data_IF_897808643455
#
_entry.id   IF_897808643455
#
_cell.length_a   1.000
_cell.length_b   1.000
_cell.length_c   1.000
_cell.angle_alpha   90.00
_cell.angle_beta   90.00
_cell.angle_gamma   90.00
#
_symmetry.space_group_name_H-M   'P 1'
#
loop_
_entity.id
_entity.type
_entity.pdbx_description
1 polymer ?
#
# COMPACT_ATOMS: atom_id res chain seq x y z
N UNK A 1 25.17 28.79 -17.52
CA UNK A 1 26.22 27.69 -17.61
C UNK A 1 25.58 26.50 -17.16
N UNK A 2 25.23 26.41 -15.33
CA UNK A 2 24.88 24.97 -15.14
C UNK A 2 23.77 24.35 -15.50
N UNK A 3 22.94 25.05 -16.12
CA UNK A 3 21.53 24.28 -17.06
C UNK A 3 22.22 23.41 -18.44
N UNK A 4 23.51 24.14 -18.91
CA UNK A 4 23.80 23.43 -20.09
C UNK A 4 24.56 21.98 -19.67
N UNK A 5 24.83 21.68 -18.56
CA UNK A 5 24.92 20.12 -17.99
C UNK A 5 24.45 19.29 -18.37
N UNK A 6 24.92 17.84 -18.49
CA UNK A 6 24.33 16.45 -19.09
C UNK A 6 23.91 16.15 -17.61
N UNK A 7 22.51 15.81 -17.52
CA UNK A 7 21.50 15.37 -18.69
C UNK A 7 20.49 17.27 -18.98
N UNK A 8 20.48 17.82 -20.00
CA UNK A 8 19.70 18.84 -19.95
C UNK A 8 18.55 19.20 -19.15
N UNK A 9 18.85 20.63 -18.86
CA UNK A 9 17.50 20.95 -17.78
C UNK A 9 17.91 20.26 -16.35
N UNK A 10 18.95 19.94 -15.96
CA UNK A 10 19.81 19.84 -14.44
C UNK A 10 20.03 21.64 -13.92
N UNK A 11 19.27 21.74 -12.90
CA UNK A 11 20.26 23.19 -12.20
C UNK A 11 19.11 23.95 -12.86
N UNK A 12 17.65 23.94 -13.26
CA UNK A 12 16.72 25.02 -13.64
C UNK A 12 15.80 25.24 -12.51
N UNK A 13 15.21 26.30 -12.45
CA UNK A 13 14.52 26.40 -11.10
C UNK A 13 12.95 26.33 -11.04
N UNK A 14 12.81 26.03 -12.18
CA UNK A 14 11.12 25.61 -12.17
C UNK A 14 11.41 24.40 -13.35
N UNK A 15 9.82 23.84 -13.33
CA UNK A 15 9.17 22.88 -14.03
C UNK A 15 9.34 23.48 -15.94
N UNK A 16 9.21 24.78 -15.89
CA UNK A 16 9.19 25.29 -16.95
C UNK A 16 10.30 25.80 -17.87
N UNK A 17 11.26 26.35 -16.80
CA UNK A 17 12.72 26.30 -17.26
C UNK A 17 13.44 25.35 -17.82
N UNK A 18 12.98 23.85 -17.42
CA UNK A 18 13.80 22.70 -17.39
C UNK A 18 13.05 22.13 -18.92
N UNK A 19 11.66 22.19 -18.73
CA UNK A 19 11.28 22.18 -20.18
C UNK A 19 12.18 22.70 -21.32
N UNK A 20 11.89 24.20 -21.18
CA UNK A 20 12.61 24.97 -22.27
C UNK A 20 13.86 24.81 -22.31
N UNK A 21 14.73 24.40 -21.45
CA UNK A 21 16.22 24.25 -21.63
C UNK A 21 16.33 23.07 -22.90
N UNK A 22 15.53 21.90 -22.20
CA UNK A 22 15.71 20.52 -23.03
C UNK A 22 15.17 20.68 -24.05
N UNK A 23 14.59 21.93 -24.41
CA UNK A 23 13.89 21.65 -26.20
C UNK A 23 15.05 22.31 -26.69
N UNK A 24 15.26 23.96 -26.42
CA UNK A 24 16.40 24.42 -26.73
C UNK A 24 17.58 23.32 -27.45
N UNK A 25 17.73 22.60 -26.02
CA UNK A 25 18.90 21.49 -26.51
C UNK A 25 18.89 20.94 -27.80
N UNK A 26 17.90 19.76 -27.94
CA UNK A 26 17.45 19.80 -28.65
C UNK A 26 17.19 20.47 -30.47
N UNK A 27 16.79 21.45 -30.23
CA UNK A 27 16.77 22.26 -31.32
C UNK A 27 18.62 22.81 -31.79
N UNK A 28 19.11 22.65 -30.88
CA UNK A 28 21.04 23.22 -31.18
C UNK A 28 21.89 22.21 -31.75
N UNK A 29 20.83 20.61 -31.41
CA UNK A 29 21.56 19.94 -31.91
C UNK A 29 21.51 19.40 -33.49
N UNK A 30 20.46 20.14 -33.85
CA UNK A 30 20.46 19.91 -35.40
C UNK A 30 19.41 18.63 -35.43
N UNK A 31 18.57 18.10 -34.82
CA UNK A 31 17.49 16.85 -35.27
C UNK A 31 16.41 17.88 -35.76
N UNK A 32 16.82 17.59 -37.27
CA UNK A 32 16.00 18.56 -38.35
C UNK A 32 14.61 18.08 -38.60
N UNK A 33 14.19 16.68 -37.81
CA UNK A 33 12.50 16.95 -37.91
C UNK A 33 11.80 16.99 -36.61
N UNK A 34 10.57 17.85 -36.91
CA UNK A 34 9.70 18.04 -36.22
C UNK A 34 10.35 19.80 -35.70
N UNK A 35 10.91 20.18 -36.67
CA UNK A 35 11.73 21.69 -35.88
C UNK A 35 10.17 22.63 -35.57
N UNK A 36 9.19 22.75 -36.52
CA UNK A 36 8.28 23.30 -36.61
C UNK A 36 7.07 23.25 -35.20
N UNK A 37 7.41 21.69 -34.70
CA UNK A 37 6.17 21.64 -33.64
C UNK A 37 7.06 21.76 -32.42
N UNK A 38 8.45 21.54 -32.73
CA UNK A 38 9.63 21.86 -31.21
C UNK A 38 9.23 23.64 -30.63
N UNK A 39 9.68 24.41 -32.41
CA UNK A 39 9.56 25.69 -31.99
C UNK A 39 7.88 26.47 -31.25
N UNK A 40 6.87 25.22 -31.40
CA UNK A 40 5.04 25.56 -31.20
C UNK A 40 5.52 25.40 -30.14
N UNK A 41 6.13 23.93 -29.37
CA UNK A 41 5.85 23.94 -27.98
C UNK A 41 6.43 24.48 -27.42
N UNK A 42 8.26 25.44 -27.73
CA UNK A 42 8.72 26.17 -26.89
C UNK A 42 7.60 27.50 -26.86
N UNK A 43 7.01 28.40 -28.07
CA UNK A 43 5.90 28.98 -27.71
C UNK A 43 5.11 28.90 -26.85
N UNK A 44 4.42 27.82 -26.26
CA UNK A 44 3.84 27.71 -25.88
C UNK A 44 3.97 27.20 -24.30
N UNK A 45 5.35 26.67 -24.17
CA UNK A 45 6.32 26.37 -22.86
C UNK A 45 6.48 27.97 -22.63
N UNK A 46 6.90 29.23 -23.02
CA UNK A 46 7.09 30.44 -22.86
C UNK A 46 5.95 30.89 -22.32
N UNK A 47 5.11 31.44 -23.07
CA UNK A 47 3.73 32.59 -23.04
C UNK A 47 2.45 31.83 -22.70
N UNK A 48 2.56 30.35 -22.17
CA UNK A 48 0.65 29.97 -22.08
C UNK A 48 1.21 28.85 -21.35
N UNK A 49 2.04 28.60 -20.57
CA UNK A 49 2.26 27.45 -19.45
C UNK A 49 1.17 27.28 -18.77
N UNK A 50 0.46 28.29 -17.89
CA UNK A 50 -0.51 27.82 -17.38
C UNK A 50 -1.78 27.55 -18.47
N UNK A 51 -2.11 27.81 -19.40
CA UNK A 51 -3.13 26.82 -20.20
C UNK A 51 -2.62 25.60 -20.46
N UNK A 52 -1.83 25.53 -20.66
CA UNK A 52 -1.35 24.24 -20.99
C UNK A 52 -1.25 23.57 -19.98
N UNK A 53 -1.08 23.77 -18.83
CA UNK A 53 -1.09 22.80 -17.44
C UNK A 53 -2.38 23.03 -17.09
N UNK A 54 -3.38 23.65 -17.50
CA UNK A 54 -4.92 23.72 -16.64
C UNK A 54 -5.73 22.62 -18.23
N UNK A 55 -4.62 22.58 -19.21
CA UNK A 55 -5.63 21.85 -20.42
C UNK A 55 -6.63 22.60 -20.98
N UNK A 56 -6.59 23.56 -21.16
CA UNK A 56 -7.11 25.13 -21.47
C UNK A 56 -6.97 24.79 -23.07
N UNK A 57 -6.86 23.74 -24.12
CA UNK A 57 -6.46 23.58 -25.57
C UNK A 57 -7.28 24.85 -26.55
N UNK A 58 -8.51 24.61 -25.96
CA UNK A 58 -9.41 25.92 -26.67
C UNK A 58 -8.87 27.45 -26.89
N UNK A 59 -8.21 27.51 -25.54
CA UNK A 59 -7.61 28.72 -25.56
C UNK A 59 -6.26 28.71 -26.37
N UNK A 60 -5.53 28.06 -26.14
CA UNK A 60 -4.23 27.57 -26.71
C UNK A 60 -4.14 27.80 -27.90
N UNK A 61 -5.16 27.11 -28.72
CA UNK A 61 -5.81 27.14 -30.51
C UNK A 61 -6.09 28.24 -30.93
N UNK A 62 -6.73 29.16 -29.97
CA UNK A 62 -7.15 30.54 -30.32
C UNK A 62 -6.16 31.96 -30.54
N UNK A 63 -5.18 31.82 -29.58
CA UNK A 63 -3.81 32.50 -28.92
C UNK A 63 -2.73 32.47 -30.07
N UNK A 64 -2.68 30.89 -30.91
CA UNK A 64 -1.78 30.48 -31.39
C UNK A 64 -2.21 30.26 -32.44
N UNK A 65 -3.47 30.50 -33.06
CA UNK A 65 -3.90 30.56 -34.06
C UNK A 65 -3.75 29.28 -35.11
N UNK A 66 -3.18 27.83 -34.27
CA UNK A 66 -2.81 26.81 -34.65
C UNK A 66 -4.49 25.76 -35.05
N UNK A 67 -3.93 24.81 -35.84
CA UNK A 67 -4.87 24.06 -36.21
C UNK A 67 -5.12 22.68 -35.10
N UNK A 68 -6.04 21.58 -34.52
CA UNK A 68 -5.70 20.82 -33.54
C UNK A 68 -4.90 19.75 -33.38
N UNK A 69 -4.03 19.37 -34.96
CA UNK A 69 -3.19 18.93 -35.41
C UNK A 69 -2.12 19.33 -34.87
N UNK A 70 -1.92 20.39 -35.46
CA UNK A 70 -0.52 20.92 -34.72
C UNK A 70 -0.12 21.16 -33.35
N UNK A 71 -1.45 22.11 -32.62
CA UNK A 71 -1.35 21.56 -31.52
C UNK A 71 -1.05 20.58 -30.07
N UNK A 72 -1.05 19.31 -31.11
CA UNK A 72 -1.42 17.85 -30.36
C UNK A 72 0.21 17.68 -31.51
N UNK A 73 0.38 18.02 -32.01
CA UNK A 73 2.05 17.26 -32.36
C UNK A 73 2.62 17.85 -31.37
N UNK A 74 2.53 19.61 -31.45
CA UNK A 74 3.26 20.23 -30.21
C UNK A 74 3.17 19.75 -28.86
N UNK A 75 2.36 19.38 -28.44
CA UNK A 75 2.12 18.35 -27.09
C UNK A 75 3.03 17.33 -26.95
N UNK A 76 2.70 16.41 -27.81
CA UNK A 76 3.27 15.09 -27.98
C UNK A 76 5.24 15.63 -27.60
N UNK A 77 5.36 16.53 -28.49
CA UNK A 77 6.98 16.90 -28.15
C UNK A 77 7.33 16.96 -27.02
N UNK A 78 6.26 18.10 -26.09
CA UNK A 78 6.39 18.44 -24.91
C UNK A 78 6.10 17.06 -23.87
N UNK A 79 5.51 16.45 -24.17
CA UNK A 79 5.04 15.10 -23.29
C UNK A 79 6.29 14.03 -23.22
N UNK A 80 7.36 14.41 -24.56
CA UNK A 80 8.64 13.32 -24.70
C UNK A 80 9.69 14.28 -23.63
N UNK A 81 9.42 15.01 -23.35
CA UNK A 81 10.54 15.57 -22.16
C UNK A 81 10.43 15.18 -20.84
N UNK A 82 11.67 15.04 -20.36
CA UNK A 82 12.04 14.23 -19.01
C UNK A 82 11.56 15.51 -17.75
N UNK A 83 10.52 15.43 -17.32
CA UNK A 83 10.18 16.32 -16.27
C UNK A 83 11.00 16.20 -15.05
N UNK A 84 12.22 15.55 -14.88
CA UNK A 84 13.15 14.97 -14.03
C UNK A 84 14.09 14.57 -14.09
N UNK A 85 14.94 15.27 -14.95
CA UNK A 85 16.43 14.62 -15.38
C UNK A 85 17.35 13.91 -14.67
N UNK A 86 17.43 14.49 -13.18
CA UNK A 86 17.95 13.82 -12.38
C UNK A 86 17.78 12.83 -11.60
N UNK A 87 16.53 12.47 -12.07
CA UNK A 87 16.00 10.95 -11.72
C UNK A 87 16.72 9.75 -12.09
N UNK A 88 17.49 10.23 -12.99
CA UNK A 88 18.08 8.55 -13.73
C UNK A 88 19.58 8.55 -13.14
N UNK A 89 19.82 9.63 -12.96
CA UNK A 89 21.79 9.60 -12.18
C UNK A 89 21.90 9.49 -10.58
N UNK A 90 20.77 9.78 -10.32
CA UNK A 90 20.60 9.39 -8.55
C UNK A 90 20.21 8.08 -8.72
N UNK A 91 21.04 7.33 -8.91
CA UNK A 91 20.97 5.70 -9.02
C UNK A 91 20.17 5.47 -7.79
N UNK A 92 19.55 4.39 -8.25
CA UNK A 92 18.44 3.46 -6.85
C UNK A 92 18.88 3.63 -5.76
N UNK A 93 19.37 3.93 -4.96
CA UNK A 93 19.86 3.55 -3.52
C UNK A 93 19.00 4.65 -2.48
N UNK A 94 17.87 4.91 -3.34
CA UNK A 94 16.71 5.14 -2.29
C UNK A 94 15.78 4.54 -2.11
N UNK A 95 15.66 3.65 -3.16
CA UNK A 95 15.20 2.38 -2.89
C UNK A 95 15.67 1.42 -2.05
N UNK A 96 16.47 1.80 -0.44
CA UNK A 96 16.26 0.70 0.63
C UNK A 96 14.97 -0.04 0.00
N UNK A 97 15.14 -1.26 -0.29
CA UNK A 97 14.57 -2.29 -0.42
C UNK A 97 14.06 -2.13 1.13
N UNK A 98 12.63 -1.88 1.40
CA UNK A 98 12.12 -2.30 2.94
C UNK A 98 11.58 -3.35 2.87
N UNK A 99 12.68 -4.37 2.96
CA UNK A 99 12.60 -6.20 3.09
C UNK A 99 11.46 -6.30 3.69
N UNK A 100 10.68 -6.27 3.49
CA UNK A 100 9.10 -6.96 5.03
C UNK A 100 9.25 -8.03 5.27
N UNK A 101 10.10 -8.47 6.71
CA UNK A 101 9.66 -9.98 7.07
C UNK A 101 8.24 -10.32 7.21
N UNK A 102 7.79 -10.93 6.60
CA UNK A 102 6.63 -11.92 6.92
C UNK A 102 6.45 -11.98 8.34
N UNK A 103 5.35 -11.85 8.76
CA UNK A 103 5.17 -12.98 10.23
C UNK A 103 4.22 -14.09 9.88
N UNK A 104 2.97 -14.40 8.95
CA UNK A 104 2.72 -15.42 8.50
C UNK A 104 3.14 -15.59 6.90
N UNK A 105 2.83 -17.25 6.92
CA UNK A 105 2.85 -18.20 5.52
C UNK A 105 1.81 -18.70 5.73
N UNK A 106 1.35 -18.24 4.29
CA UNK A 106 0.36 -19.04 4.03
C UNK A 106 0.31 -19.90 2.59
N UNK A 107 0.71 -21.56 2.44
CA UNK A 107 0.60 -22.00 1.59
C UNK A 107 -0.37 -22.80 0.98
N UNK A 108 -0.93 -22.97 -0.02
CA UNK A 108 -1.55 -23.77 -0.21
C UNK A 108 -1.24 -25.38 -1.55
N UNK A 109 -1.78 -26.18 -0.45
CA UNK A 109 -1.51 -27.46 -1.06
C UNK A 109 -2.61 -28.40 -1.74
N UNK A 110 -2.80 -28.24 -3.16
CA UNK A 110 -3.93 -29.30 -3.50
C UNK A 110 -5.47 -28.31 -3.15
N UNK A 111 -5.84 -26.89 -2.68
CA UNK A 111 -6.47 -26.78 -2.40
C UNK A 111 -6.67 -26.07 -1.04
N UNK A 112 -6.03 -27.18 -0.10
CA UNK A 112 -5.92 -26.57 1.10
C UNK A 112 -4.94 -25.84 1.32
N UNK A 113 -5.50 -24.71 2.62
CA UNK A 113 -4.60 -24.00 3.19
C UNK A 113 -4.09 -24.20 4.00
N UNK A 114 -2.81 -23.58 4.27
CA UNK A 114 -1.97 -23.85 5.20
C UNK A 114 -1.53 -23.25 5.87
N UNK A 115 -1.39 -22.36 6.96
CA UNK A 115 -1.25 -21.57 7.81
C UNK A 115 0.11 -21.75 8.79
N UNK A 116 1.02 -21.17 8.90
CA UNK A 116 2.13 -21.18 9.59
C UNK A 116 3.01 -19.70 9.81
N UNK A 117 3.10 -19.97 11.52
CA UNK A 117 3.86 -18.84 11.92
C UNK A 117 5.13 -18.79 11.28
N UNK A 118 5.83 -17.42 11.24
CA UNK A 118 6.97 -17.49 11.18
C UNK A 118 7.93 -17.78 12.05
N UNK A 119 8.88 -18.63 11.85
CA UNK A 119 10.00 -19.36 13.08
C UNK A 119 10.74 -17.92 14.37
N UNK A 120 10.66 -16.75 13.31
CA UNK A 120 11.54 -15.81 14.29
C UNK A 120 10.55 -15.14 15.35
N UNK A 121 9.19 -15.12 15.06
CA UNK A 121 7.84 -14.36 15.76
C UNK A 121 7.54 -15.59 17.28
N UNK A 122 8.06 -16.95 16.90
CA UNK A 122 7.73 -17.65 17.64
C UNK A 122 9.11 -18.63 18.21
N UNK A 123 10.13 -18.26 19.36
CA UNK A 123 11.31 -18.74 19.69
C UNK A 123 10.88 -20.07 20.32
N UNK A 124 10.89 -21.09 20.35
CA UNK A 124 11.21 -22.14 21.04
C UNK A 124 11.83 -21.64 22.92
N UNK A 125 11.14 -21.54 23.73
CA UNK A 125 11.77 -20.97 24.81
C UNK A 125 11.68 -22.10 26.17
N UNK A 126 12.99 -22.48 26.26
CA UNK A 126 12.82 -23.72 27.63
C UNK A 126 13.47 -23.19 28.99
N UNK A 127 12.84 -23.94 29.99
CA UNK A 127 13.67 -23.55 31.19
C UNK A 127 15.21 -24.44 31.59
N UNK A 128 16.06 -23.43 31.89
CA UNK A 128 17.41 -24.49 32.38
C UNK A 128 16.99 -25.60 33.00
N UNK A 129 17.29 -26.70 32.68
CA UNK A 129 17.17 -28.19 33.34
C UNK A 129 18.44 -27.53 34.60
N UNK A 130 19.11 -27.13 35.04
CA UNK A 130 20.38 -27.09 35.60
C UNK A 130 19.67 -26.70 36.94
N UNK A 131 18.62 -25.71 36.57
CA UNK A 131 17.71 -24.72 37.74
C UNK A 131 16.62 -25.51 38.69
N UNK A 132 16.06 -26.25 37.72
CA UNK A 132 15.08 -27.49 38.13
C UNK A 132 15.89 -28.71 38.80
N UNK A 133 17.08 -29.09 38.63
CA UNK A 133 18.11 -30.04 39.01
C UNK A 133 18.41 -29.71 40.21
N UNK A 134 18.86 -28.41 40.49
CA UNK A 134 18.82 -27.77 41.72
C UNK A 134 17.77 -27.79 43.04
N UNK A 135 16.71 -27.34 42.27
CA UNK A 135 15.65 -27.73 43.25
C UNK A 135 15.07 -29.43 43.81
N UNK A 136 15.46 -30.09 42.94
CA UNK A 136 15.43 -31.38 43.41
C UNK A 136 16.42 -31.94 44.57
N UNK A 137 17.83 -31.67 43.92
CA UNK A 137 18.84 -32.17 44.85
C UNK A 137 18.88 -31.82 45.87
N UNK A 138 18.25 -30.25 46.38
CA UNK A 138 17.65 -29.45 47.58
C UNK A 138 16.73 -30.12 48.03
N UNK A 139 15.53 -30.34 47.80
CA UNK A 139 14.25 -31.23 48.03
C UNK A 139 15.01 -32.94 48.27
N UNK A 140 15.91 -32.98 47.98
CA UNK A 140 16.32 -34.89 48.31
C UNK A 140 17.14 -34.24 49.56
N UNK A 141 18.42 -33.65 49.47
CA UNK A 141 19.08 -33.22 50.43
C UNK A 141 18.62 -32.94 51.88
N UNK A 142 17.47 -32.14 51.79
CA UNK A 142 16.49 -31.43 53.11
C UNK A 142 15.72 -32.78 53.51
N UNK A 143 15.29 -33.80 53.02
CA UNK A 143 14.39 -34.49 53.19
C UNK A 143 15.37 -35.67 54.77
N UNK A 144 14.62 -34.93 55.45
CA UNK A 144 15.07 -35.28 57.36
C UNK A 144 15.85 -34.10 57.95
N UNK A 145 16.22 -33.41 57.54
CA UNK A 145 17.30 -32.31 58.13
C UNK A 145 16.37 -31.48 57.83
N UNK A 146 16.79 -30.12 59.21
CA UNK A 146 16.20 -29.00 59.49
C UNK A 146 16.94 -27.55 58.58
N UNK A 147 16.32 -27.47 57.35
CA UNK A 147 17.15 -26.47 56.37
C UNK A 147 17.59 -25.36 57.27
N UNK A 148 18.34 -24.79 56.99
CA UNK A 148 19.13 -23.01 57.32
C UNK A 148 18.14 -22.48 56.78
N UNK A 149 17.92 -20.87 57.94
CA UNK A 149 17.35 -19.90 56.95
C UNK A 149 17.73 -18.95 55.73
N UNK A 150 19.41 -19.25 55.36
CA UNK A 150 20.07 -18.81 54.24
C UNK A 150 19.67 -19.81 53.28
N UNK A 151 19.36 -21.42 53.56
CA UNK A 151 19.15 -21.92 52.17
C UNK A 151 17.31 -21.68 51.97
N UNK A 152 16.71 -21.84 53.36
CA UNK A 152 15.10 -21.06 52.53
C UNK A 152 14.91 -20.07 51.82
N UNK A 153 15.71 -18.97 52.32
CA UNK A 153 16.20 -17.73 50.82
C UNK A 153 16.36 -17.85 49.97
N UNK A 154 17.50 -19.03 50.02
CA UNK A 154 18.67 -19.16 48.31
C UNK A 154 17.00 -19.85 47.83
N UNK A 155 16.17 -21.36 48.10
CA UNK A 155 15.51 -21.52 47.59
C UNK A 155 14.23 -20.67 46.67
N UNK A 156 13.61 -19.92 48.07
CA UNK A 156 12.88 -19.24 47.54
C UNK A 156 12.76 -18.45 46.33
N UNK A 157 14.18 -18.02 46.37
CA UNK A 157 14.43 -17.07 45.48
C UNK A 157 14.82 -17.34 43.91
N UNK A 158 15.23 -18.92 43.84
CA UNK A 158 15.09 -19.68 42.47
C UNK A 158 13.89 -20.05 41.98
N UNK A 159 12.98 -20.57 42.79
CA UNK A 159 11.73 -20.55 42.94
C UNK A 159 10.70 -19.09 42.41
N UNK A 160 10.48 -18.40 42.76
CA UNK A 160 10.71 -17.14 42.23
C UNK A 160 11.06 -16.62 40.64
N UNK A 161 12.33 -17.04 40.76
CA UNK A 161 12.65 -17.17 38.93
C UNK A 161 12.50 -18.30 38.21
N UNK A 162 12.53 -19.15 38.50
CA UNK A 162 11.84 -20.45 38.00
C UNK A 162 10.29 -19.84 37.50
N UNK A 163 9.11 -19.71 38.54
CA UNK A 163 8.06 -19.03 38.17
C UNK A 163 7.67 -17.72 37.46
N UNK A 164 8.83 -16.55 37.43
CA UNK A 164 9.47 -15.86 37.04
C UNK A 164 8.87 -16.15 34.96
N UNK A 165 10.07 -17.08 34.82
CA UNK A 165 10.46 -17.77 33.27
C UNK A 165 8.78 -18.48 32.71
N UNK A 166 8.45 -19.68 33.66
CA UNK A 166 7.65 -19.86 33.17
C UNK A 166 6.12 -18.53 33.01
N UNK A 167 6.16 -18.00 33.91
CA UNK A 167 5.89 -17.01 33.15
C UNK A 167 5.46 -16.31 31.75
N UNK A 168 6.89 -16.13 32.23
CA UNK A 168 7.09 -15.50 30.86
C UNK A 168 6.92 -16.00 29.77
N UNK A 169 7.39 -17.68 29.38
CA UNK A 169 7.57 -18.54 28.58
C UNK A 169 5.86 -18.59 27.97
N UNK A 170 4.78 -18.52 29.30
CA UNK A 170 3.06 -18.52 29.20
C UNK A 170 2.64 -17.84 28.21
N UNK A 171 2.98 -16.67 28.49
CA UNK A 171 2.79 -15.01 28.17
C UNK A 171 3.24 -14.99 26.52
N UNK A 172 4.74 -15.67 26.17
CA UNK A 172 4.87 -15.86 24.54
C UNK A 172 3.61 -16.68 23.92
N UNK A 173 3.90 -17.63 24.52
CA UNK A 173 2.63 -18.81 24.36
C UNK A 173 1.20 -18.43 23.75
N UNK A 174 1.04 -17.37 24.93
CA UNK A 174 -0.55 -16.88 24.59
C UNK A 174 -0.50 -15.99 23.34
N UNK A 175 0.80 -15.07 23.41
CA UNK A 175 1.03 -14.32 22.50
C UNK A 175 0.76 -15.40 20.65
N UNK A 176 1.52 -15.71 20.86
CA UNK A 176 1.65 -17.08 19.66
C UNK A 176 0.25 -17.04 19.43
N UNK A 177 -0.47 -18.04 20.22
CA UNK A 177 -1.99 -18.55 19.84
C UNK A 177 -2.66 -17.55 19.72
N UNK A 178 -3.01 -16.44 20.15
CA UNK A 178 -3.36 -15.12 19.82
C UNK A 178 -3.33 -14.37 18.25
N UNK A 179 -2.06 -14.79 18.03
CA UNK A 179 -1.76 -14.08 16.36
C UNK A 179 -2.00 -15.58 15.69
N UNK A 180 -1.96 -16.96 15.68
CA UNK A 180 -2.35 -18.31 15.09
C UNK A 180 -3.72 -17.82 14.76
N UNK A 181 -4.86 -17.42 15.89
CA UNK A 181 -6.09 -17.88 16.32
C UNK A 181 -6.86 -16.45 15.23
N UNK A 182 -6.12 -15.20 15.54
CA UNK A 182 -6.51 -14.28 14.45
C UNK A 182 -6.23 -14.30 13.08
N UNK A 183 -5.26 -15.07 12.56
CA UNK A 183 -4.69 -15.20 11.06
C UNK A 183 -5.84 -15.99 10.37
N UNK A 184 -5.75 -17.26 11.24
CA UNK A 184 -6.74 -18.24 11.33
C UNK A 184 -7.74 -18.08 10.71
N UNK A 185 -8.87 -16.95 11.28
CA UNK A 185 -10.02 -16.25 11.47
C UNK A 185 -10.17 -15.82 9.68
N UNK A 186 -9.30 -14.66 10.11
CA UNK A 186 -9.17 -14.09 8.56
C UNK A 186 -8.95 -14.89 7.37
N UNK A 187 -8.23 -15.66 7.56
CA UNK A 187 -7.99 -17.03 6.21
C UNK A 187 -8.94 -17.47 6.28
N UNK A 188 -9.95 -18.29 6.94
CA UNK A 188 -11.28 -18.80 6.73
C UNK A 188 -12.29 -17.40 6.41
N UNK A 189 -12.15 -16.46 6.54
CA UNK A 189 -13.55 -15.21 6.35
C UNK A 189 -12.61 -15.12 4.93
N UNK A 190 -11.35 -15.03 4.44
CA UNK A 190 -11.37 -14.80 3.09
C UNK A 190 -10.45 -15.71 2.31
N UNK A 191 -11.32 -17.24 2.60
CA UNK A 191 -10.65 -18.35 1.60
C UNK A 191 -10.66 -17.72 0.31
N UNK A 192 -11.84 -17.38 -0.39
CA UNK A 192 -11.94 -17.49 -1.94
C UNK A 192 -10.41 -16.97 -2.64
N UNK A 193 -10.08 -15.49 -1.61
CA UNK A 193 -8.73 -14.88 -1.97
C UNK A 193 -7.98 -15.48 -1.86
N UNK A 194 -7.09 -16.11 -0.42
CA UNK A 194 -6.28 -17.25 -0.09
C UNK A 194 -5.99 -18.24 -1.70
N UNK A 195 -7.39 -18.66 -1.88
CA UNK A 195 -7.18 -19.89 -3.26
C UNK A 195 -6.85 -19.28 -4.44
N UNK A 196 -7.56 -18.30 -4.95
CA UNK A 196 -7.40 -17.62 -6.09
C UNK A 196 -6.37 -16.55 -6.62
N UNK A 197 -6.09 -15.57 -5.65
CA UNK A 197 -5.45 -14.46 -5.67
C UNK A 197 -6.01 -13.39 -6.36
N UNK A 198 -7.29 -13.75 -6.56
CA UNK A 198 -7.68 -12.08 -7.13
C UNK A 198 -8.73 -11.44 -5.99
N UNK A 199 -8.12 -10.37 -5.94
CA UNK A 199 -8.20 -9.18 -5.35
C UNK A 199 -10.06 -9.11 -5.21
N UNK A 200 -10.66 -9.19 -6.28
CA UNK A 200 -12.35 -8.97 -6.74
C UNK A 200 -13.11 -9.60 -5.59
N UNK A 201 -12.12 -10.97 -5.47
CA UNK A 201 -13.03 -11.74 -4.32
C UNK A 201 -12.78 -12.04 -2.87
N UNK A 202 -12.31 -10.65 -2.61
CA UNK A 202 -12.12 -10.11 -1.09
C UNK A 202 -13.16 -9.81 -0.86
N UNK A 203 -13.75 -10.09 0.44
CA UNK A 203 -15.03 -10.24 1.00
C UNK A 203 -14.95 -9.19 2.10
N UNK A 204 -16.06 -8.12 1.84
CA UNK A 204 -16.19 -7.33 3.01
C UNK A 204 -15.52 -7.93 4.63
N UNK A 205 -14.62 -6.80 5.33
CA UNK A 205 -14.76 -7.97 6.72
C UNK A 205 -14.44 -6.87 7.84
N UNK A 206 -14.95 -6.28 9.01
CA UNK A 206 -14.51 -5.50 9.61
C UNK A 206 -13.99 -6.32 10.84
N UNK A 207 -13.42 -5.10 11.63
CA UNK A 207 -12.38 -6.15 12.77
C UNK A 207 -13.47 -6.54 13.75
N UNK A 208 -14.73 -6.25 14.19
CA UNK A 208 -15.47 -6.84 15.10
C UNK A 208 -15.70 -8.21 14.78
N UNK A 209 -16.20 -8.64 13.56
CA UNK A 209 -16.57 -9.86 12.81
C UNK A 209 -15.21 -10.62 13.40
N UNK A 210 -14.10 -10.46 13.45
CA UNK A 210 -12.27 -11.36 13.36
C UNK A 210 -12.98 -11.55 15.33
N UNK A 211 -12.96 -10.38 16.14
CA UNK A 211 -13.17 -10.32 17.41
C UNK A 211 -14.12 -11.19 17.93
N UNK A 212 -15.51 -11.21 17.13
CA UNK A 212 -16.02 -12.27 17.44
C UNK A 212 -15.82 -13.45 17.01
N UNK A 213 -15.12 -13.74 16.12
CA UNK A 213 -14.68 -15.57 15.57
C UNK A 213 -13.74 -15.65 16.93
N UNK A 214 -13.00 -15.04 16.77
CA UNK A 214 -11.60 -15.51 17.92
C UNK A 214 -12.00 -15.33 19.19
N UNK A 215 -12.83 -14.76 19.98
CA UNK A 215 -13.58 -14.05 21.20
C UNK A 215 -12.20 -13.28 22.24
N UNK A 216 -11.64 -12.52 20.94
CA UNK A 216 -10.30 -11.56 21.64
C UNK A 216 -11.35 -10.47 21.29
N UNK A 217 -10.48 -9.32 22.16
CA UNK A 217 -11.00 -7.60 22.39
C UNK A 217 -10.14 -7.19 20.64
N UNK A 218 -11.95 -5.99 20.10
CA UNK A 218 -11.30 -5.55 19.17
C UNK A 218 -10.41 -4.75 18.86
N UNK A 219 -9.47 -4.42 19.51
CA UNK A 219 -8.61 -3.60 19.85
C UNK A 219 -7.09 -4.57 19.56
N UNK A 220 -7.36 -5.79 20.24
CA UNK A 220 -6.35 -7.02 19.89
C UNK A 220 -6.15 -7.19 18.68
N UNK A 221 -7.70 -7.61 18.31
CA UNK A 221 -7.30 -7.82 16.37
C UNK A 221 -6.62 -6.59 15.43
N UNK A 222 -7.32 -4.97 16.07
CA UNK A 222 -6.75 -4.26 15.54
C UNK A 222 -4.98 -3.54 15.26
N UNK A 223 -5.01 -4.17 16.60
CA UNK A 223 -3.06 -4.08 16.72
C UNK A 223 -2.34 -5.77 15.69
N UNK A 224 -2.77 -6.47 16.29
CA UNK A 224 -2.81 -7.59 15.16
C UNK A 224 -2.62 -6.99 13.82
N UNK A 225 -3.69 -6.26 13.21
CA UNK A 225 -4.68 -6.02 11.62
C UNK A 225 -3.30 -5.00 10.79
N UNK A 226 -2.91 -4.36 12.26
CA UNK A 226 -2.50 -3.08 11.43
C UNK A 226 -0.66 -3.10 11.26
N UNK A 227 0.02 -4.26 12.57
CA UNK A 227 1.07 -3.97 12.43
C UNK A 227 2.05 -5.45 11.60
N UNK A 228 1.03 -6.60 11.17
CA UNK A 228 1.06 -7.66 11.18
C UNK A 228 1.25 -7.63 9.51
N UNK A 229 2.14 -8.70 8.34
CA UNK A 229 2.29 -9.09 7.25
C UNK A 229 2.18 -10.49 7.44
N UNK A 230 1.43 -11.02 6.05
CA UNK A 230 1.11 -12.15 5.57
C UNK A 230 1.88 -12.51 3.85
N UNK A 231 2.60 -13.19 3.91
CA UNK A 231 2.92 -14.09 3.29
C UNK A 231 2.20 -15.10 2.35
N UNK A 232 1.74 -14.26 0.84
CA UNK A 232 0.97 -15.62 0.24
C UNK A 232 1.45 -16.29 -1.27
N UNK A 233 1.48 -16.99 -2.39
CA UNK A 233 1.82 -17.22 -2.92
C UNK A 233 1.50 -15.87 -4.37
N UNK A 234 0.87 -15.15 -3.74
CA UNK A 234 0.98 -13.87 -4.73
C UNK A 234 1.27 -13.09 -4.54
N UNK A 235 2.27 -13.05 -3.27
CA UNK A 235 3.12 -11.79 -2.19
C UNK A 235 3.07 -11.21 -1.29
N UNK A 236 3.53 -10.62 -0.43
CA UNK A 236 3.48 -10.27 0.72
C UNK A 236 2.62 -8.89 0.69
N UNK A 237 1.25 -9.34 1.76
CA UNK A 237 0.45 -8.06 1.74
C UNK A 237 0.52 -8.27 3.52
N UNK A 238 0.11 -6.82 3.60
CA UNK A 238 -0.03 -6.34 5.18
C UNK A 238 -1.47 -6.69 5.78
N UNK A 239 -1.67 -7.13 6.71
CA UNK A 239 -3.03 -7.59 7.32
C UNK A 239 -4.24 -6.69 6.92
N UNK A 240 -4.07 -5.10 7.28
CA UNK A 240 -4.79 -4.04 7.22
C UNK A 240 -5.67 -4.06 6.38
N UNK A 241 -5.07 -4.24 4.59
CA UNK A 241 -5.78 -4.91 3.55
C UNK A 241 -6.91 -5.59 3.41
N UNK A 242 -6.71 -6.36 4.25
CA UNK A 242 -8.19 -7.09 4.32
C UNK A 242 -9.36 -6.77 5.09
N UNK A 243 -8.80 -5.77 5.76
CA UNK A 243 -10.28 -4.98 6.72
C UNK A 243 -10.51 -4.09 5.60
N UNK A 244 -11.47 -3.77 5.07
CA UNK A 244 -12.30 -2.72 4.65
C UNK A 244 -13.77 -2.29 5.37
N UNK A 245 -14.23 -0.87 5.29
CA UNK A 245 -15.52 -0.76 5.69
C UNK A 245 -15.89 -0.63 4.80
N UNK A 246 -17.44 -1.49 5.38
CA UNK A 246 -18.88 -2.11 4.71
C UNK A 246 -18.92 -0.77 4.03
N UNK A 247 -20.09 -0.79 2.12
CA UNK A 247 -21.00 0.13 1.87
C UNK A 247 -22.39 -0.45 1.95
N UNK A 248 -23.30 -0.27 2.23
CA UNK A 248 -24.55 -0.61 1.87
C UNK A 248 -25.03 -0.45 0.53
N UNK A 249 -25.48 -1.76 0.18
CA UNK A 249 -26.46 -1.16 -0.90
C UNK A 249 -27.99 -0.91 -0.94
N UNK A 250 -28.10 -0.38 -2.41
CA UNK A 250 -29.64 0.09 -2.04
C UNK A 250 -30.68 -1.27 -1.87
N UNK A 251 -29.85 -2.27 -2.02
CA UNK A 251 -31.01 -4.02 -1.95
C UNK A 251 -30.12 -4.34 -0.35
N UNK A 252 -29.27 -3.38 0.78
CA UNK A 252 -28.84 -4.02 1.67
C UNK A 252 -27.98 -5.08 1.71
N UNK A 253 -27.60 -5.16 0.29
CA UNK A 253 -26.19 -5.89 0.38
C UNK A 253 -24.91 -5.12 0.91
N UNK A 254 -23.91 -5.41 2.34
CA UNK A 254 -22.79 -5.50 2.40
C UNK A 254 -21.37 -5.71 0.98
N UNK A 255 -21.39 -4.48 0.55
CA UNK A 255 -20.10 -3.99 -0.38
C UNK A 255 -18.88 -3.51 0.17
N UNK A 256 -17.86 -3.86 -0.40
CA UNK A 256 -16.83 -3.38 0.07
C UNK A 256 -15.96 -2.46 -0.86
N UNK A 257 -15.92 -1.07 0.16
CA UNK A 257 -15.22 0.00 -0.55
C UNK A 257 -13.88 -0.50 -1.98
N UNK A 258 -13.65 -1.96 -1.54
CA UNK A 258 -12.49 -1.84 -2.45
C UNK A 258 -13.10 -2.41 -3.90
N UNK A 259 -13.89 -3.02 -4.17
CA UNK A 259 -15.26 -3.24 -5.19
C UNK A 259 -15.21 -2.04 -5.90
N UNK A 260 -16.22 -0.93 -5.39
CA UNK A 260 -16.70 0.68 -5.66
C UNK A 260 -15.51 0.84 -6.52
N UNK A 261 -14.13 0.74 -5.93
CA UNK A 261 -12.81 1.62 -6.17
C UNK A 261 -12.30 1.07 -7.10
N UNK A 262 -12.32 -0.55 -7.79
CA UNK A 262 -12.11 -1.38 -8.43
C UNK A 262 -13.21 -0.59 -10.21
N UNK A 263 -14.79 -0.36 -10.35
CA UNK A 263 -15.56 -0.26 -10.24
C UNK A 263 -15.34 1.11 -11.04
N UNK A 264 -15.33 1.76 -10.28
CA UNK A 264 -14.39 3.34 -10.72
C UNK A 264 -13.62 4.02 -11.26
N UNK A 265 -12.51 2.59 -11.42
CA UNK A 265 -11.47 2.71 -11.71
C UNK A 265 -11.85 2.32 -13.28
N UNK A 266 -12.16 0.78 -13.20
CA UNK A 266 -13.01 0.69 -14.57
C UNK A 266 -13.93 1.37 -15.58
N UNK A 267 -14.66 2.27 -14.64
CA UNK A 267 -15.87 3.11 -15.71
C UNK A 267 -14.83 4.00 -16.51
N UNK A 268 -13.73 4.64 -15.28
CA UNK A 268 -13.24 5.81 -15.83
C UNK A 268 -11.54 5.40 -17.23
N UNK A 269 -11.25 4.53 -17.04
CA UNK A 269 -10.59 3.37 -17.74
C UNK A 269 -11.61 3.52 -19.12
N UNK A 270 -12.44 3.35 -18.89
CA UNK A 270 -13.59 2.64 -20.37
C UNK A 270 -13.83 4.30 -20.73
N UNK A 271 -13.89 5.68 -20.18
CA UNK A 271 -14.46 7.09 -20.52
C UNK A 271 -13.68 7.24 -22.01
N UNK A 272 -14.72 8.02 -22.52
CA UNK A 272 -14.21 9.37 -23.64
C UNK A 272 -13.23 9.91 -23.41
N UNK A 273 -12.36 10.23 -23.58
CA UNK A 273 -11.25 11.06 -23.18
C UNK A 273 -11.34 12.73 -23.65
N UNK A 274 -12.15 12.47 -24.54
CA UNK A 274 -12.68 13.67 -25.40
C UNK A 274 -13.46 14.48 -24.76
N UNK A 275 -14.76 13.78 -23.91
CA UNK A 275 -15.42 14.39 -22.53
C UNK A 275 -15.34 12.95 -22.03
N UNK A 276 -14.56 13.37 -21.05
CA UNK A 276 -14.30 12.87 -19.56
C UNK A 276 -15.18 13.07 -18.62
N UNK A 277 -15.90 12.23 -17.48
CA UNK A 277 -17.28 11.72 -16.86
C UNK A 277 -16.75 12.86 -15.57
N UNK A 278 -17.35 13.70 -15.34
CA UNK A 278 -17.55 14.43 -13.94
C UNK A 278 -17.62 13.21 -12.69
N UNK A 279 -17.42 13.97 -11.56
CA UNK A 279 -17.67 13.13 -10.32
C UNK A 279 -19.29 12.72 -10.04
N UNK A 280 -20.01 13.82 -10.68
CA UNK A 280 -21.51 13.71 -10.61
C UNK A 280 -21.83 12.92 -11.53
N UNK A 281 -21.29 12.61 -12.88
CA UNK A 281 -21.62 11.38 -13.89
C UNK A 281 -21.39 9.93 -13.21
N UNK A 282 -19.99 10.31 -12.75
CA UNK A 282 -19.96 8.51 -12.29
C UNK A 282 -20.59 8.34 -10.76
N UNK A 283 -20.92 9.35 -10.21
CA UNK A 283 -22.10 9.18 -8.79
C UNK A 283 -23.33 8.28 -9.65
N UNK A 284 -24.10 8.91 -10.48
CA UNK A 284 -24.85 8.37 -11.23
C UNK A 284 -24.80 7.14 -11.90
N UNK A 285 -23.67 7.04 -12.65
CA UNK A 285 -23.60 5.29 -13.10
C UNK A 285 -23.13 4.24 -12.22
N UNK A 286 -22.07 4.88 -10.82
CA UNK A 286 -22.45 3.69 -9.58
C UNK A 286 -23.62 3.45 -9.16
N UNK A 287 -24.54 4.48 -8.56
CA UNK A 287 -25.80 4.33 -8.28
C UNK A 287 -26.55 3.73 -9.33
N UNK A 288 -26.57 3.67 -10.57
CA UNK A 288 -27.34 2.63 -11.42
C UNK A 288 -26.77 1.34 -11.59
N UNK A 289 -25.42 1.20 -11.14
CA UNK A 289 -25.36 -0.09 -10.44
C UNK A 289 -25.46 -0.82 -8.84
N UNK A 290 -26.46 -0.35 -8.25
CA UNK A 290 -26.89 -0.47 -6.74
C UNK A 290 -26.06 0.53 -5.94
N UNK A 291 -24.86 0.91 -6.16
CA UNK A 291 -24.60 1.50 -5.20
C UNK A 291 -24.57 3.11 -5.13
N UNK A 292 -25.02 3.90 -3.43
CA UNK A 292 -25.46 4.42 -3.23
C UNK A 292 -24.30 5.18 -2.51
N UNK A 293 -23.84 5.92 -3.40
CA UNK A 293 -22.72 6.83 -3.13
C UNK A 293 -22.67 8.10 -3.12
N UNK A 294 -22.34 9.16 -2.56
CA UNK A 294 -22.63 10.73 -2.61
C UNK A 294 -21.25 11.10 -3.45
N UNK A 295 -21.26 11.77 -4.41
CA UNK A 295 -20.26 12.50 -4.99
C UNK A 295 -18.93 12.89 -4.60
N UNK A 296 -19.34 13.56 -3.15
CA UNK A 296 -18.07 13.70 -2.22
C UNK A 296 -17.18 12.70 -2.11
N UNK A 297 -17.81 11.12 -1.84
CA UNK A 297 -17.06 9.54 -1.86
C UNK A 297 -16.44 9.49 -3.06
N UNK A 298 -17.24 9.64 -4.08
CA UNK A 298 -16.41 9.34 -5.25
C UNK A 298 -15.96 10.50 -5.40
N UNK A 299 -15.24 11.47 -5.30
CA UNK A 299 -14.29 12.14 -5.65
C UNK A 299 -13.33 11.64 -4.56
N UNK A 300 -13.18 11.55 -3.22
CA UNK A 300 -12.58 10.89 -2.30
C UNK A 300 -11.94 9.87 -2.84
N UNK A 301 -12.24 8.82 -3.74
CA UNK A 301 -12.39 7.04 -4.18
C UNK A 301 -11.20 7.68 -5.17
N UNK A 302 -11.80 8.73 -6.33
CA UNK A 302 -11.04 9.11 -6.72
C UNK A 302 -9.95 9.64 -7.11
N UNK A 303 -9.23 10.24 -5.80
CA UNK A 303 -8.14 10.63 -5.53
C UNK A 303 -7.48 9.49 -4.64
N UNK A 304 -7.73 9.10 -3.80
CA UNK A 304 -7.20 7.68 -3.41
C UNK A 304 -7.02 7.02 -4.36
N UNK A 305 -7.27 6.53 -5.74
CA UNK A 305 -6.68 5.96 -6.73
C UNK A 305 -5.63 7.01 -7.45
N UNK A 306 -5.24 8.13 -7.31
CA UNK A 306 -4.33 9.12 -8.01
C UNK A 306 -4.95 9.65 -9.28
N UNK A 307 -6.76 9.46 -9.47
CA UNK A 307 -6.72 9.44 -10.63
C UNK A 307 -7.16 11.07 -10.46
N UNK A 308 -6.67 12.22 -11.59
CA UNK A 308 -6.99 13.35 -11.70
C UNK A 308 -8.62 13.73 -12.06
N UNK A 309 -9.22 14.83 -11.45
CA UNK A 309 -10.19 15.75 -12.00
C UNK A 309 -10.71 15.53 -13.48
N UNK A 310 -11.80 15.61 -14.17
CA UNK A 310 -12.49 15.43 -15.58
C UNK A 310 -11.34 16.36 -16.41
N UNK A 311 -11.74 17.87 -15.99
CA UNK A 311 -10.79 18.36 -16.72
C UNK A 311 -9.25 17.86 -17.25
N UNK A 312 -8.31 17.69 -15.92
CA UNK A 312 -7.15 17.02 -16.58
C UNK A 312 -7.44 15.92 -16.79
N UNK A 313 -8.07 15.03 -17.30
CA UNK A 313 -8.37 13.53 -17.75
C UNK A 313 -8.52 13.96 -19.38
N UNK A 314 -8.77 15.46 -19.79
CA UNK A 314 -9.35 15.37 -21.11
C UNK A 314 -7.86 15.80 -21.87
N UNK A 315 -8.05 14.61 -23.50
CA UNK A 315 -7.02 14.76 -24.32
C UNK A 315 -7.82 15.35 -25.92
N UNK A 316 -7.09 15.78 -26.22
CA UNK A 316 -7.64 16.37 -27.76
C UNK A 316 -7.36 15.08 -28.82
#
# INVERSE_FOLDING_TARGET
MIQTFDPPGVGSRDLQECLISQLNFKLDKGEENHVHEKQLALKILKNHFEEFTKKHYQRLKKNLFVSESELKDAIDEILKLNPKPASGVAGDSRDSNHYVLPDFIITNRDGELELTLNSRNAPDLRINDQYMDMLVNYRDTTKGRRSTKKEKEAIMFIKQKIDSAKWFIDAIRQRQETLYKTMYAIMQFQYDYFISGDQRRIKPMILKDIAEITGHDISTVSRVANSKFVQTEFGTKRLKDFFSESLMTQDGQEVSTLEVKNILKDIINGENKRKPLSDEKLKDMLQGKGYNIARRTVAKYREQLNIPVARLRKEL
#
